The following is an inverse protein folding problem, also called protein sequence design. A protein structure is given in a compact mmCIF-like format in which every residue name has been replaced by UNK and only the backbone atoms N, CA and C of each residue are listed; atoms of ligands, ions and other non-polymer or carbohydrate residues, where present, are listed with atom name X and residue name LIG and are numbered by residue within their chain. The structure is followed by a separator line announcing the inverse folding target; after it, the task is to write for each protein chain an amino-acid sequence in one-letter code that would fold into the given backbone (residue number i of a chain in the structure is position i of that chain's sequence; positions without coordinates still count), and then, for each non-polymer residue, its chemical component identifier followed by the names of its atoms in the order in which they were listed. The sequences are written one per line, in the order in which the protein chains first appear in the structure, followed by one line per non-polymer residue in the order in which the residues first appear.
data_IF_832386847014
#
_entry.id   IF_832386847014
#
_cell.length_a   1.000
_cell.length_b   1.000
_cell.length_c   1.000
_cell.angle_alpha   90.00
_cell.angle_beta   90.00
_cell.angle_gamma   90.00
#
_symmetry.space_group_name_H-M   'P 1'
#
loop_
_entity.id
_entity.type
_entity.pdbx_description
1 polymer ?
#
# COMPACT_ATOMS: atom_id res chain seq x y z
N UNK A 1 -6.18 52.96 10.66
CA UNK A 1 -6.70 52.52 9.83
C UNK A 1 -5.97 51.32 8.75
N UNK A 2 -7.17 50.49 9.29
CA UNK A 2 -6.51 49.08 8.83
C UNK A 2 -6.88 48.21 7.42
N UNK A 3 -5.97 48.55 6.72
CA UNK A 3 -6.10 48.08 5.26
C UNK A 3 -6.88 46.80 4.60
N UNK A 4 -7.73 47.07 4.57
CA UNK A 4 -8.69 45.60 4.23
C UNK A 4 -7.73 44.86 3.14
N UNK A 5 -6.92 44.05 3.60
CA UNK A 5 -6.33 43.06 2.55
C UNK A 5 -7.15 42.51 1.69
N UNK A 6 -7.17 43.03 -0.25
CA UNK A 6 -8.32 42.78 -0.73
C UNK A 6 -8.17 41.18 -1.40
N UNK A 7 -9.05 40.44 -0.88
CA UNK A 7 -8.75 38.97 -1.23
C UNK A 7 -8.42 38.42 -2.60
N UNK A 8 -7.45 37.63 -3.19
CA UNK A 8 -6.64 37.93 -4.05
C UNK A 8 -7.34 37.12 -4.88
N UNK A 9 -7.94 37.67 -5.94
CA UNK A 9 -9.44 36.66 -6.91
C UNK A 9 -8.54 36.19 -7.80
N UNK A 10 -7.33 36.51 -7.97
CA UNK A 10 -6.37 35.64 -9.18
C UNK A 10 -6.50 34.54 -8.48
N UNK A 11 -5.94 34.00 -7.24
CA UNK A 11 -5.38 32.56 -6.77
C UNK A 11 -6.74 32.17 -6.82
N UNK A 12 -8.14 32.54 -7.05
CA UNK A 12 -8.95 31.72 -6.66
C UNK A 12 -9.29 31.12 -8.14
N UNK A 13 -9.66 31.71 -8.97
CA UNK A 13 -9.74 31.55 -10.30
C UNK A 13 -8.73 30.38 -10.70
N UNK A 14 -7.55 30.45 -10.51
CA UNK A 14 -6.25 29.95 -11.02
C UNK A 14 -6.29 28.22 -10.27
N UNK A 15 -6.72 28.33 -8.98
CA UNK A 15 -7.22 26.68 -8.24
C UNK A 15 -8.50 26.43 -8.55
N UNK A 16 -9.23 26.89 -8.70
CA UNK A 16 -10.72 26.73 -9.04
C UNK A 16 -11.28 25.40 -9.70
N UNK A 17 -10.51 25.52 -11.00
CA UNK A 17 -10.41 24.80 -11.75
C UNK A 17 -9.95 22.53 -11.50
N UNK A 18 -8.73 22.94 -10.72
CA UNK A 18 -8.36 21.68 -10.17
C UNK A 18 -8.97 21.55 -8.92
N UNK A 19 -9.69 22.58 -8.11
CA UNK A 19 -9.91 22.21 -6.54
C UNK A 19 -11.54 21.76 -7.06
N UNK A 20 -11.93 21.87 -7.77
CA UNK A 20 -13.84 21.41 -8.40
C UNK A 20 -13.40 19.98 -8.73
N UNK A 21 -12.37 19.96 -10.31
CA UNK A 21 -12.50 18.36 -10.34
C UNK A 21 -12.05 17.42 -9.41
N UNK A 22 -11.09 18.21 -8.38
CA UNK A 22 -10.49 17.12 -7.08
C UNK A 22 -11.80 16.68 -6.07
N UNK A 23 -12.85 17.93 -5.81
CA UNK A 23 -13.65 17.99 -4.87
C UNK A 23 -15.22 16.38 -5.74
N UNK A 24 -15.10 17.22 -6.96
CA UNK A 24 -15.88 15.73 -7.41
C UNK A 24 -15.46 14.12 -7.61
N UNK A 25 -14.54 14.10 -8.05
CA UNK A 25 -13.69 12.85 -8.32
C UNK A 25 -13.36 12.20 -7.40
N UNK A 26 -12.87 12.59 -6.29
CA UNK A 26 -12.04 12.42 -5.26
C UNK A 26 -12.95 12.23 -3.68
N UNK A 27 -13.17 13.73 -3.43
CA UNK A 27 -13.66 13.58 -2.19
C UNK A 27 -15.25 13.70 -2.08
N UNK A 28 -15.96 13.95 -3.78
CA UNK A 28 -17.41 12.84 -3.56
C UNK A 28 -17.19 11.77 -3.35
N UNK A 29 -17.09 11.33 -4.12
CA UNK A 29 -16.76 9.30 -4.03
C UNK A 29 -16.17 9.28 -2.73
N UNK A 30 -15.25 9.89 -1.92
CA UNK A 30 -14.86 9.16 -0.43
C UNK A 30 -15.97 9.20 0.47
N UNK A 31 -16.87 10.36 0.62
CA UNK A 31 -17.76 10.62 1.52
C UNK A 31 -18.94 9.62 1.19
N UNK A 32 -19.35 9.70 -0.16
CA UNK A 32 -20.41 8.34 -0.39
C UNK A 32 -19.91 7.27 -0.62
N UNK A 33 -19.15 6.82 -0.49
CA UNK A 33 -18.53 5.42 0.00
C UNK A 33 -18.96 5.32 1.72
N UNK A 34 -18.32 6.97 2.20
CA UNK A 34 -18.15 6.18 3.79
C UNK A 34 -19.73 6.64 4.19
N UNK A 35 -20.67 7.15 3.57
CA UNK A 35 -21.95 7.16 3.76
C UNK A 35 -22.20 5.76 3.23
N UNK A 36 -22.48 4.81 1.70
CA UNK A 36 -23.26 3.78 2.20
C UNK A 36 -22.05 2.77 3.06
N UNK A 37 -21.36 3.04 3.91
CA UNK A 37 -21.12 1.68 4.57
C UNK A 37 -22.07 1.78 5.81
N UNK A 38 -22.36 3.26 6.23
CA UNK A 38 -23.76 3.29 7.17
C UNK A 38 -25.04 2.24 6.62
N UNK A 39 -25.09 2.28 5.44
CA UNK A 39 -26.44 1.40 4.80
C UNK A 39 -26.77 0.32 4.47
N UNK A 40 -27.90 -0.15 4.39
CA UNK A 40 -27.91 -1.46 3.63
C UNK A 40 -29.36 -1.67 2.48
N UNK A 41 -28.89 -2.50 1.82
CA UNK A 41 -30.41 -2.63 0.78
C UNK A 41 -31.95 -3.27 1.79
N UNK A 42 -32.85 -2.66 1.46
CA UNK A 42 -33.77 -3.15 3.01
C UNK A 42 -34.14 -4.65 2.37
N UNK A 43 -34.19 -5.50 1.45
CA UNK A 43 -34.45 -6.78 1.15
C UNK A 43 -33.45 -7.42 1.84
N UNK A 44 -32.16 -6.78 2.12
CA UNK A 44 -31.38 -7.88 3.37
C UNK A 44 -31.53 -7.45 5.10
N UNK A 45 -31.93 -6.73 5.00
CA UNK A 45 -32.57 -6.59 6.40
C UNK A 45 -33.89 -6.93 6.67
N UNK A 46 -34.98 -7.17 6.02
CA UNK A 46 -36.13 -7.71 5.47
C UNK A 46 -36.11 -9.29 5.92
N UNK A 47 -34.80 -10.05 5.03
CA UNK A 47 -34.38 -11.00 4.98
C UNK A 47 -33.85 -11.69 6.43
N UNK A 48 -32.96 -10.99 7.21
CA UNK A 48 -32.58 -10.51 8.51
C UNK A 48 -33.80 -11.46 9.40
N UNK A 49 -34.65 -10.22 9.50
CA UNK A 49 -35.85 -10.60 10.48
C UNK A 49 -36.88 -11.62 10.35
N UNK A 50 -36.93 -11.96 8.90
CA UNK A 50 -38.09 -13.30 8.38
C UNK A 50 -36.69 -14.52 8.64
N UNK A 51 -35.57 -14.34 8.52
CA UNK A 51 -35.42 -15.90 9.30
C UNK A 51 -35.23 -16.42 7.53
N UNK A 52 -35.28 -15.97 6.53
CA UNK A 52 -35.78 -16.83 5.16
C UNK A 52 -34.52 -16.86 4.01
N UNK A 53 -34.03 -18.00 3.63
CA UNK A 53 -32.83 -18.10 2.99
C UNK A 53 -33.24 -17.97 1.83
N UNK A 54 -32.46 -16.86 1.26
CA UNK A 54 -32.88 -16.35 -0.54
C UNK A 54 -31.87 -16.71 -1.40
N UNK A 55 -32.35 -17.49 -2.41
CA UNK A 55 -31.40 -18.12 -3.49
C UNK A 55 -30.08 -16.98 -3.96
N UNK A 56 -29.11 -17.66 -4.46
CA UNK A 56 -28.31 -16.54 -4.91
C UNK A 56 -28.65 -15.81 -6.08
N UNK A 57 -29.43 -16.13 -6.95
CA UNK A 57 -30.35 -15.86 -7.83
C UNK A 57 -30.83 -14.29 -7.78
N UNK A 58 -31.79 -15.25 -6.58
CA UNK A 58 -33.06 -13.68 -5.71
C UNK A 58 -31.89 -12.84 -4.85
N UNK A 59 -30.68 -12.87 -4.46
CA UNK A 59 -30.23 -12.05 -4.04
C UNK A 59 -29.88 -11.33 -4.74
N UNK A 60 -29.02 -11.50 -5.77
CA UNK A 60 -28.70 -11.04 -7.44
C UNK A 60 -29.48 -9.91 -7.93
N UNK A 61 -31.15 -10.44 -8.29
CA UNK A 61 -31.49 -9.42 -8.98
C UNK A 61 -32.39 -8.69 -7.60
N UNK A 62 -32.59 -9.03 -6.73
CA UNK A 62 -33.05 -8.04 -5.55
C UNK A 62 -31.74 -6.98 -5.32
N UNK A 63 -31.20 -7.23 -5.45
CA UNK A 63 -29.53 -6.42 -5.64
C UNK A 63 -29.67 -5.01 -6.76
N UNK A 64 -29.65 -5.73 -7.86
CA UNK A 64 -29.82 -4.64 -8.51
C UNK A 64 -31.60 -3.90 -8.68
N UNK A 65 -32.21 -4.20 -8.13
CA UNK A 65 -33.15 -3.43 -8.12
C UNK A 65 -33.11 -2.77 -7.14
N UNK A 66 -32.95 -2.93 -5.58
CA UNK A 66 -32.27 -2.45 -4.20
C UNK A 66 -31.24 -0.91 -4.53
N UNK A 67 -30.79 -0.78 -5.51
CA UNK A 67 -30.37 0.79 -5.81
C UNK A 67 -31.03 1.69 -5.06
N UNK A 68 -32.30 1.37 -5.02
CA UNK A 68 -33.62 1.97 -5.20
C UNK A 68 -33.72 2.18 -3.32
N UNK A 69 -33.71 1.50 -2.68
CA UNK A 69 -34.03 1.52 -1.02
C UNK A 69 -33.55 1.09 -0.09
N UNK A 70 -31.95 1.81 0.08
CA UNK A 70 -30.94 2.04 1.50
C UNK A 70 -31.61 2.45 2.40
N UNK A 71 -31.68 1.34 3.39
CA UNK A 71 -31.77 1.95 4.86
C UNK A 71 -30.67 2.16 6.04
N UNK A 72 -30.93 3.20 6.58
CA UNK A 72 -29.49 3.47 7.36
C UNK A 72 -29.62 2.30 8.80
N UNK A 73 -28.85 2.11 8.63
CA UNK A 73 -28.45 0.70 9.72
C UNK A 73 -27.39 1.17 10.62
N UNK A 74 -26.85 2.27 10.71
CA UNK A 74 -25.54 2.63 11.66
C UNK A 74 -24.70 2.10 11.54
N UNK A 75 -24.57 1.20 12.17
CA UNK A 75 -22.72 0.73 13.01
C UNK A 75 -22.72 -0.86 12.45
N UNK A 76 -23.93 -1.23 12.14
CA UNK A 76 -24.16 -3.17 11.65
C UNK A 76 -23.69 -3.60 10.83
N UNK A 77 -23.42 -2.78 9.40
CA UNK A 77 -22.51 -3.40 8.65
C UNK A 77 -20.98 -3.68 9.13
N UNK A 78 -20.44 -2.58 10.25
CA UNK A 78 -19.24 -2.88 10.63
C UNK A 78 -18.68 -3.73 12.18
N UNK A 79 -20.28 -4.43 12.61
CA UNK A 79 -20.74 -5.02 13.44
C UNK A 79 -20.13 -6.63 13.00
N UNK A 80 -21.33 -6.81 11.36
CA UNK A 80 -21.44 -8.02 10.85
C UNK A 80 -19.81 -8.43 10.21
N UNK A 81 -19.56 -7.10 9.98
CA UNK A 81 -17.66 -7.40 8.89
C UNK A 81 -16.81 -7.66 10.26
N UNK A 82 -16.98 -7.83 11.48
CA UNK A 82 -16.29 -8.47 12.24
C UNK A 82 -16.53 -9.34 13.18
N UNK A 83 -17.85 -9.82 13.20
CA UNK A 83 -18.59 -10.65 14.17
C UNK A 83 -18.89 -12.02 13.24
N UNK A 84 -19.35 -11.98 12.28
CA UNK A 84 -20.05 -12.89 10.96
C UNK A 84 -18.97 -13.90 10.51
N UNK A 85 -19.36 -15.11 10.83
CA UNK A 85 -18.70 -16.41 10.36
C UNK A 85 -18.43 -16.51 8.93
N UNK A 86 -18.51 -15.83 8.19
CA UNK A 86 -18.25 -15.80 6.51
C UNK A 86 -17.52 -14.45 6.60
N UNK A 87 -17.22 -13.24 7.19
CA UNK A 87 -16.81 -12.13 6.86
C UNK A 87 -15.73 -11.43 7.72
N UNK A 88 -15.67 -12.79 9.19
CA UNK A 88 -14.64 -12.29 10.39
C UNK A 88 -13.19 -12.42 9.82
N UNK A 89 -13.54 -13.80 9.05
CA UNK A 89 -11.74 -14.89 9.16
C UNK A 89 -11.30 -13.68 7.70
N UNK A 90 -12.08 -13.48 7.15
CA UNK A 90 -11.65 -13.16 6.05
C UNK A 90 -10.80 -11.16 5.78
N UNK A 91 -11.70 -10.43 7.00
CA UNK A 91 -11.05 -9.11 6.80
C UNK A 91 -9.89 -9.40 7.97
N UNK A 92 -9.96 -10.09 8.76
CA UNK A 92 -8.50 -10.66 9.77
C UNK A 92 -7.49 -11.35 9.04
N UNK A 93 -7.79 -11.65 8.42
CA UNK A 93 -6.94 -12.27 7.10
C UNK A 93 -6.27 -11.38 6.45
N UNK A 94 -6.71 -10.30 5.80
CA UNK A 94 -6.71 -9.44 4.70
C UNK A 94 -5.87 -8.51 5.98
N UNK A 95 -5.96 -8.42 6.97
CA UNK A 95 -5.56 -7.20 7.88
C UNK A 95 -4.21 -7.50 8.28
N UNK A 96 -3.94 -8.98 8.57
CA UNK A 96 -2.90 -9.55 8.86
C UNK A 96 -1.83 -9.47 7.95
N UNK A 97 -2.55 -9.58 6.39
CA UNK A 97 -1.62 -10.00 5.20
C UNK A 97 -0.81 -8.38 5.19
N UNK A 98 -2.16 -7.52 4.87
CA UNK A 98 -1.47 -5.91 5.16
C UNK A 98 -0.37 -5.93 6.34
N UNK A 99 -0.36 -6.23 7.15
CA UNK A 99 0.71 -6.08 8.15
C UNK A 99 1.75 -6.62 7.62
N UNK A 100 1.98 -8.05 7.21
CA UNK A 100 2.71 -8.89 6.47
C UNK A 100 3.46 -8.11 5.96
N UNK A 101 2.97 -7.56 4.57
CA UNK A 101 3.29 -6.83 3.50
C UNK A 101 3.88 -5.79 4.08
N UNK A 102 3.28 -4.53 4.14
CA UNK A 102 4.21 -3.52 5.15
C UNK A 102 5.11 -3.72 6.13
N UNK A 103 5.38 -5.04 6.57
CA UNK A 103 6.61 -5.21 7.45
C UNK A 103 7.67 -5.73 6.93
N UNK A 104 7.84 -6.00 5.50
CA UNK A 104 8.53 -6.61 4.20
C UNK A 104 8.69 -5.62 3.82
N UNK A 105 7.92 -4.98 3.31
CA UNK A 105 8.59 -3.41 2.71
C UNK A 105 9.28 -2.42 3.73
N UNK A 106 9.23 -2.90 4.91
CA UNK A 106 9.77 -1.68 6.10
C UNK A 106 10.89 -1.79 6.67
N UNK A 107 11.00 -3.68 6.52
CA UNK A 107 12.44 -4.20 7.10
C UNK A 107 13.52 -4.66 6.03
N UNK A 108 12.83 -4.97 4.58
CA UNK A 108 13.72 -5.48 3.26
C UNK A 108 13.83 -3.98 2.45
N UNK A 109 12.70 -3.50 1.57
CA UNK A 109 12.26 -2.18 0.58
C UNK A 109 13.21 -0.89 1.68
N UNK A 110 13.30 -0.62 2.88
CA UNK A 110 13.38 0.69 3.03
C UNK A 110 15.10 0.23 3.48
N UNK A 111 15.59 -0.84 3.97
CA UNK A 111 16.56 -0.84 4.71
C UNK A 111 18.02 -1.13 2.88
N UNK A 112 17.43 -1.62 2.46
CA UNK A 112 18.41 -2.01 0.86
C UNK A 112 17.97 -0.94 0.17
N UNK A 113 16.74 -0.06 0.51
CA UNK A 113 16.86 1.60 -0.01
C UNK A 113 17.97 2.54 0.31
N UNK A 114 18.22 2.52 1.92
CA UNK A 114 18.88 2.94 2.13
C UNK A 114 20.39 2.63 1.97
N UNK A 115 20.64 1.37 2.32
CA UNK A 115 22.16 1.01 1.69
C UNK A 115 22.54 1.09 -0.04
N UNK A 116 21.65 1.49 -0.85
CA UNK A 116 21.72 1.35 -1.86
C UNK A 116 22.08 3.19 -2.18
N UNK A 117 21.31 4.12 -1.41
CA UNK A 117 21.59 5.13 -0.78
C UNK A 117 22.54 5.82 -1.11
N UNK A 118 23.18 4.94 0.57
CA UNK A 118 24.75 5.50 0.92
C UNK A 118 25.38 4.88 -0.54
N UNK A 119 26.03 4.02 -0.85
CA UNK A 119 26.54 3.16 -1.84
C UNK A 119 26.74 4.48 -2.95
N UNK A 120 25.66 4.86 -3.68
CA UNK A 120 25.36 5.86 -5.04
C UNK A 120 25.68 6.95 -4.47
N UNK A 121 25.62 7.47 -2.97
CA UNK A 121 26.33 9.02 -2.84
C UNK A 121 27.58 8.62 -2.36
N UNK A 122 28.37 7.78 -2.05
CA UNK A 122 29.64 7.28 -1.84
C UNK A 122 30.77 7.93 -3.47
N UNK A 123 31.76 8.80 -3.37
CA UNK A 123 32.40 8.68 -4.39
C UNK A 123 33.60 7.63 -5.10
N UNK A 124 33.23 6.53 -3.98
CA UNK A 124 33.84 5.15 -4.50
C UNK A 124 33.20 4.47 -5.61
N UNK A 125 31.71 4.90 -5.95
CA UNK A 125 31.45 4.50 -7.39
C UNK A 125 31.68 5.11 -8.61
N UNK A 126 31.83 4.77 -9.69
CA UNK A 126 31.79 5.40 -10.64
C UNK A 126 30.53 4.92 -11.57
N UNK A 127 30.03 5.56 -12.11
CA UNK A 127 28.50 5.26 -13.12
C UNK A 127 27.01 5.73 -12.14
N UNK A 128 27.07 6.16 -11.14
CA UNK A 128 26.20 6.74 -10.51
C UNK A 128 24.70 6.43 -10.92
N UNK A 129 24.64 7.20 -12.30
CA UNK A 129 23.40 8.24 -13.22
C UNK A 129 23.03 6.49 -13.54
N UNK A 130 23.57 5.63 -14.19
CA UNK A 130 23.26 4.28 -14.91
C UNK A 130 22.74 3.29 -13.54
N UNK A 131 23.35 3.71 -12.57
CA UNK A 131 22.80 2.36 -11.33
C UNK A 131 21.57 3.11 -11.01
N UNK A 132 21.32 4.40 -10.81
CA UNK A 132 20.17 5.30 -10.25
C UNK A 132 18.77 4.89 -11.10
N UNK A 133 19.01 4.59 -12.43
CA UNK A 133 18.86 4.80 -13.63
C UNK A 133 17.70 3.30 -13.67
N UNK A 134 18.85 2.43 -13.82
CA UNK A 134 19.05 0.94 -13.83
C UNK A 134 18.03 0.48 -12.53
N UNK A 135 17.93 1.04 -11.29
CA UNK A 135 17.13 0.28 -9.73
C UNK A 135 15.81 1.29 -9.77
N UNK A 136 15.69 2.53 -10.63
CA UNK A 136 14.71 3.03 -10.60
C UNK A 136 13.62 2.65 -11.78
N UNK A 137 14.04 2.41 -12.63
CA UNK A 137 13.46 1.69 -13.68
C UNK A 137 12.34 0.71 -13.88
N UNK A 138 12.25 -0.31 -12.62
CA UNK A 138 11.02 -1.30 -12.79
C UNK A 138 9.68 -0.28 -11.83
N UNK A 139 9.88 0.90 -11.33
CA UNK A 139 8.98 1.34 -10.97
C UNK A 139 8.29 2.40 -11.83
N UNK A 140 8.62 2.26 -12.97
CA UNK A 140 7.68 3.16 -14.30
C UNK A 140 7.17 1.92 -14.83
N UNK A 141 7.48 0.43 -14.38
CA UNK A 141 6.78 -0.11 -15.36
C UNK A 141 5.63 -0.38 -14.99
N UNK A 142 4.51 -0.72 -15.90
CA UNK A 142 3.16 -1.11 -15.05
C UNK A 142 2.78 -2.11 -14.49
N UNK A 143 1.95 -2.36 -13.67
CA UNK A 143 1.30 -3.43 -12.86
C UNK A 143 1.07 -4.91 -13.55
N UNK A 144 0.63 -4.50 -14.63
CA UNK A 144 0.21 -5.70 -15.33
C UNK A 144 1.36 -6.00 -16.09
N UNK A 145 2.35 -5.44 -16.12
CA UNK A 145 3.51 -5.96 -17.05
C UNK A 145 4.27 -6.80 -16.09
N UNK A 146 4.91 -5.85 -15.09
CA UNK A 146 5.25 -6.67 -13.62
C UNK A 146 5.12 -7.99 -13.61
N UNK A 147 3.19 -8.15 -13.21
CA UNK A 147 2.41 -9.04 -12.92
C UNK A 147 3.21 -10.23 -13.86
N UNK A 148 2.80 -10.17 -15.34
CA UNK A 148 2.87 -10.73 -16.19
C UNK A 148 3.95 -11.11 -16.10
N UNK A 149 5.13 -10.53 -16.40
CA UNK A 149 6.63 -11.09 -16.57
C UNK A 149 6.67 -11.83 -15.17
N UNK A 150 6.42 -11.63 -14.03
CA UNK A 150 6.80 -12.60 -12.71
C UNK A 150 6.39 -13.99 -12.80
N UNK A 151 4.49 -13.68 -13.13
CA UNK A 151 4.09 -15.08 -13.32
C UNK A 151 4.73 -15.96 -14.83
N UNK A 152 5.08 -15.59 -15.71
CA UNK A 152 5.85 -16.38 -16.18
C UNK A 152 7.06 -17.05 -16.02
N UNK A 153 8.35 -16.01 -15.21
CA UNK A 153 9.22 -16.31 -14.49
C UNK A 153 9.10 -17.40 -13.61
N UNK A 154 7.96 -17.80 -12.96
CA UNK A 154 8.16 -18.57 -11.84
C UNK A 154 6.77 -19.41 -12.00
N UNK A 155 6.32 -19.65 -13.15
CA UNK A 155 5.77 -20.34 -13.83
C UNK A 155 5.98 -22.02 -13.33
N UNK A 156 5.20 -23.33 -12.78
CA UNK A 156 5.86 -24.16 -12.35
C UNK A 156 6.37 -25.44 -13.88
N UNK A 157 5.59 -24.94 -14.84
CA UNK A 157 5.40 -26.02 -15.94
C UNK A 157 6.85 -25.37 -16.81
N UNK A 158 6.83 -24.17 -17.63
CA UNK A 158 7.72 -23.94 -18.35
C UNK A 158 8.57 -22.28 -17.81
N UNK A 159 8.40 -21.93 -16.80
CA UNK A 159 9.32 -20.90 -15.88
C UNK A 159 10.99 -21.12 -15.92
N UNK A 160 11.31 -20.15 -15.89
CA UNK A 160 13.17 -19.76 -15.72
C UNK A 160 13.17 -20.23 -14.57
N UNK A 161 12.46 -20.36 -13.27
CA UNK A 161 13.34 -19.76 -12.12
C UNK A 161 14.05 -21.04 -11.34
N UNK A 162 12.81 -22.49 -11.97
CA UNK A 162 13.68 -24.12 -11.78
C UNK A 162 15.12 -24.14 -12.51
N UNK A 163 15.25 -23.78 -13.19
CA UNK A 163 16.80 -23.69 -14.62
C UNK A 163 17.47 -22.93 -13.57
N UNK A 164 17.04 -21.94 -13.42
CA UNK A 164 18.21 -20.87 -12.33
C UNK A 164 18.68 -21.58 -11.38
N UNK A 165 17.56 -21.64 -10.23
CA UNK A 165 17.89 -22.63 -9.22
C UNK A 165 18.93 -23.93 -9.19
N UNK A 166 18.97 -24.83 -10.49
CA UNK A 166 19.44 -25.22 -10.26
C UNK A 166 21.06 -25.42 -11.36
N UNK A 167 21.31 -24.38 -12.39
CA UNK A 167 22.12 -24.00 -12.56
C UNK A 167 23.00 -23.31 -11.86
N UNK A 168 22.46 -22.58 -10.40
CA UNK A 168 23.18 -22.00 -9.20
C UNK A 168 23.81 -23.17 -8.05
N UNK A 169 23.22 -24.35 -8.37
CA UNK A 169 23.33 -25.89 -7.21
C UNK A 169 22.23 -25.66 -6.40
N UNK A 170 21.22 -25.18 -6.24
CA UNK A 170 20.05 -25.07 -5.22
C UNK A 170 18.92 -25.55 -5.66
N UNK A 171 18.43 -26.69 -6.31
CA UNK A 171 17.36 -26.84 -6.83
C UNK A 171 16.59 -27.34 -5.77
N UNK A 172 16.54 -27.91 -4.53
CA UNK A 172 16.25 -28.09 -3.47
C UNK A 172 15.32 -26.98 -2.87
N UNK A 173 15.50 -25.91 -3.23
CA UNK A 173 14.89 -24.37 -2.98
C UNK A 173 14.01 -24.33 -4.14
N UNK A 174 13.77 -24.49 -5.04
CA UNK A 174 12.68 -24.54 -5.65
C UNK A 174 11.28 -25.17 -5.29
N UNK A 175 10.16 -24.40 -5.20
CA UNK A 175 9.03 -24.39 -4.92
C UNK A 175 7.91 -23.77 -6.05
N UNK A 176 6.32 -23.98 -6.01
CA UNK A 176 5.80 -23.20 -6.86
C UNK A 176 4.90 -22.13 -6.13
N UNK A 177 6.14 -21.08 -5.68
CA UNK A 177 6.04 -19.57 -4.80
C UNK A 177 4.55 -19.08 -4.60
N UNK A 178 4.20 -18.85 -6.28
CA UNK A 178 2.23 -18.30 -5.97
C UNK A 178 1.54 -19.07 -5.93
N UNK A 179 1.76 -20.60 -5.56
CA UNK A 179 0.81 -21.49 -5.86
C UNK A 179 0.60 -22.77 -4.34
N UNK A 180 1.43 -21.30 -2.97
CA UNK A 180 1.52 -22.48 -2.02
C UNK A 180 1.28 -21.12 -1.07
N UNK A 181 0.08 -21.60 -0.22
CA UNK A 181 -0.40 -20.48 0.61
C UNK A 181 0.90 -20.05 1.72
N UNK A 182 1.40 -20.82 1.97
CA UNK A 182 2.66 -20.22 3.02
C UNK A 182 3.62 -19.53 2.04
N UNK A 183 3.84 -19.74 1.02
CA UNK A 183 4.65 -18.65 0.05
C UNK A 183 4.19 -17.52 -0.83
N UNK A 184 3.22 -17.16 -1.42
CA UNK A 184 2.29 -16.46 -2.29
C UNK A 184 2.43 -15.20 -1.49
N UNK A 185 2.25 -14.81 -0.05
CA UNK A 185 1.82 -13.61 0.10
C UNK A 185 3.20 -13.18 -0.17
N UNK A 186 4.55 -13.89 0.60
CA UNK A 186 6.30 -13.33 0.94
C UNK A 186 6.56 -13.31 -0.50
N UNK A 187 6.24 -13.72 -1.79
CA UNK A 187 6.84 -14.03 -3.33
C UNK A 187 6.56 -12.70 -3.95
N UNK A 188 5.19 -12.28 -3.32
CA UNK A 188 4.74 -11.71 -4.06
C UNK A 188 4.80 -9.95 -3.51
N UNK A 189 5.57 -9.93 -2.04
CA UNK A 189 5.62 -8.83 -1.17
C UNK A 189 7.28 -8.77 -1.76
N UNK A 190 8.26 -9.87 -2.03
CA UNK A 190 9.54 -9.48 -2.57
C UNK A 190 9.61 -9.11 -3.86
N UNK A 191 8.67 -9.57 -5.17
CA UNK A 191 8.40 -8.89 -6.47
C UNK A 191 8.16 -7.28 -6.31
N UNK A 192 6.91 -6.78 -5.05
CA UNK A 192 6.69 -5.35 -4.85
C UNK A 192 7.88 -4.58 -4.59
N UNK A 193 8.95 -5.76 -3.63
CA UNK A 193 10.11 -4.61 -3.48
C UNK A 193 11.24 -4.55 -4.21
N UNK A 194 11.55 -5.48 -5.33
CA UNK A 194 12.15 -5.46 -6.27
C UNK A 194 11.63 -3.69 -6.97
N UNK A 195 10.09 -3.97 -7.59
CA UNK A 195 9.41 -3.22 -8.21
C UNK A 195 9.65 -1.33 -7.73
N UNK A 196 9.37 -1.25 -6.15
CA UNK A 196 9.25 0.15 -5.57
C UNK A 196 10.90 0.51 -4.51
N UNK A 197 11.86 -0.68 -4.72
CA UNK A 197 13.05 -0.19 -3.92
C UNK A 197 14.10 1.34 -4.54
N UNK A 198 13.52 1.53 -5.45
CA UNK A 198 13.93 2.89 -6.56
C UNK A 198 13.44 3.98 -5.37
N UNK A 199 12.06 4.22 -5.18
CA UNK A 199 11.63 5.11 -4.29
C UNK A 199 12.56 5.59 -2.91
N UNK A 200 12.43 4.47 -1.69
CA UNK A 200 13.21 5.07 -0.94
C UNK A 200 14.61 5.04 -1.28
N UNK A 201 15.11 4.73 -2.34
CA UNK A 201 16.42 4.96 -2.26
C UNK A 201 16.55 6.02 -3.29
N UNK A 202 16.14 6.55 -3.97
CA UNK A 202 15.83 7.99 -3.98
C UNK A 202 15.89 9.14 -3.39
N UNK A 203 14.86 9.09 -2.85
CA UNK A 203 14.46 9.91 -1.44
C UNK A 203 15.70 9.92 -0.26
N UNK A 204 16.31 8.80 0.33
CA UNK A 204 17.25 9.16 1.40
C UNK A 204 18.91 9.62 0.61
N UNK A 205 18.66 9.23 -1.45
CA UNK A 205 19.98 9.98 -1.65
C UNK A 205 19.85 11.43 -1.86
N UNK A 206 18.84 11.85 -1.90
CA UNK A 206 18.50 13.21 -1.89
C UNK A 206 18.68 13.87 -0.46
N UNK A 207 17.96 13.21 0.49
CA UNK A 207 18.81 13.51 1.92
C UNK A 207 19.86 13.60 2.58
N UNK A 208 20.88 12.41 1.56
CA UNK A 208 21.84 12.23 1.94
C UNK A 208 22.91 13.43 1.21
N UNK A 209 22.73 14.15 0.24
CA UNK A 209 23.29 15.09 -0.86
C UNK A 209 22.73 16.57 0.08
N UNK A 210 21.96 16.26 0.47
CA UNK A 210 21.86 17.83 1.35
C UNK A 210 22.66 17.78 2.72
N UNK A 211 22.97 16.87 3.38
CA UNK A 211 24.11 16.98 4.40
C UNK A 211 25.43 17.83 3.72
N UNK A 212 26.15 19.02 4.47
CA UNK A 212 27.40 19.60 4.52
C UNK A 212 28.30 18.58 4.47
N UNK A 213 28.99 18.82 3.42
CA UNK A 213 30.26 18.16 3.30
C UNK A 213 31.11 18.76 4.36
N UNK A 214 31.51 20.30 5.42
CA UNK A 214 32.30 20.38 5.91
C UNK A 214 31.68 19.56 7.83
N UNK A 215 30.61 19.01 7.61
CA UNK A 215 30.18 18.20 8.78
C UNK A 215 31.36 17.17 8.70
N UNK A 216 31.42 16.06 7.06
CA UNK A 216 31.99 14.96 7.48
C UNK A 216 32.97 14.97 7.13
N UNK A 217 33.78 16.11 6.61
CA UNK A 217 34.75 16.24 6.76
C UNK A 217 35.57 16.60 8.51
N UNK A 218 35.02 17.37 9.19
CA UNK A 218 35.22 17.75 10.50
C UNK A 218 35.41 16.34 11.42
N UNK A 219 34.29 15.42 10.86
CA UNK A 219 34.73 14.49 11.24
C UNK A 219 35.86 13.47 11.08
N UNK A 220 36.45 13.63 9.99
CA UNK A 220 37.11 12.82 9.34
C UNK A 220 38.54 12.99 10.32
N UNK A 221 38.70 14.56 10.31
CA UNK A 221 40.20 14.92 11.12
C UNK A 221 40.32 14.48 12.59
N UNK A 222 38.34 14.62 12.84
CA UNK A 222 38.89 13.88 14.36
C UNK A 222 38.53 12.22 14.49
N UNK A 223 38.95 11.77 13.06
CA UNK A 223 39.33 10.19 13.55
C UNK A 223 38.20 9.43 13.47
N UNK A 224 37.00 9.93 12.89
CA UNK A 224 35.90 9.19 12.66
C UNK A 224 35.65 8.10 11.63
N UNK A 225 35.68 6.48 11.41
CA UNK A 225 35.35 5.90 10.37
C UNK A 225 34.42 6.50 9.72
N UNK A 226 34.40 5.70 8.58
CA UNK A 226 33.02 5.88 7.79
C UNK A 226 31.43 5.30 8.09
N UNK A 227 31.89 4.11 8.77
CA UNK A 227 30.73 3.40 9.70
C UNK A 227 30.01 4.19 10.88
N UNK A 228 31.24 5.08 11.58
CA UNK A 228 31.22 6.26 12.79
C UNK A 228 30.43 7.43 12.06
N UNK A 229 30.72 7.74 10.67
CA UNK A 229 30.39 8.86 10.02
C UNK A 229 28.37 8.52 10.15
N UNK A 230 28.28 7.39 9.39
CA UNK A 230 27.30 7.07 9.10
C UNK A 230 26.27 6.87 10.39
N UNK A 231 26.55 6.59 11.33
CA UNK A 231 25.94 5.99 12.43
C UNK A 231 25.13 7.39 13.23
N UNK A 232 26.48 8.26 13.20
CA UNK A 232 26.51 9.01 14.34
C UNK A 232 26.34 10.55 13.66
N UNK A 233 26.39 10.62 12.82
CA UNK A 233 26.43 12.15 11.58
C UNK A 233 25.28 11.59 10.67
N UNK A 234 25.51 11.10 9.34
CA UNK A 234 24.17 11.00 8.57
C UNK A 234 22.71 10.45 8.79
N UNK A 235 23.00 9.36 9.43
CA UNK A 235 21.61 8.78 10.14
C UNK A 235 20.60 9.60 10.94
N UNK A 236 20.89 10.25 11.76
CA UNK A 236 20.42 11.12 12.71
C UNK A 236 20.25 12.37 11.53
N UNK A 237 20.81 13.04 11.24
CA UNK A 237 20.26 14.34 9.87
C UNK A 237 19.36 13.69 9.30
N UNK A 238 19.00 12.54 8.19
CA UNK A 238 17.84 11.86 7.64
C UNK A 238 17.17 11.35 8.25
N UNK A 239 16.98 10.93 9.62
CA UNK A 239 15.73 10.70 10.43
C UNK A 239 14.04 11.49 10.14
N UNK A 240 14.07 12.64 10.03
CA UNK A 240 12.84 12.88 9.74
C UNK A 240 12.93 12.43 7.70
N UNK A 241 13.35 12.23 7.23
CA UNK A 241 13.10 11.47 6.07
C UNK A 241 12.43 10.02 5.41
N UNK A 242 13.76 9.71 6.94
CA UNK A 242 13.03 8.20 7.24
C UNK A 242 11.80 7.60 7.88
N UNK A 243 11.29 8.89 8.18
CA UNK A 243 10.06 8.95 9.43
C UNK A 243 9.14 9.27 7.64
N UNK A 244 9.77 10.02 6.60
CA UNK A 244 8.38 10.22 5.81
C UNK A 244 8.60 9.13 4.87
N UNK A 245 9.29 8.28 4.41
CA UNK A 245 9.55 7.29 3.81
C UNK A 245 8.97 6.42 4.36
N UNK A 246 9.25 6.14 5.64
CA UNK A 246 8.51 4.93 6.74
C UNK A 246 6.36 5.10 6.30
N UNK A 247 6.50 6.32 6.59
CA UNK A 247 4.47 7.03 6.14
C UNK A 247 4.09 7.12 5.04
N UNK A 248 5.02 6.81 4.19
CA UNK A 248 4.39 6.82 2.55
C UNK A 248 4.64 5.12 2.33
N UNK A 249 5.50 4.43 2.89
CA UNK A 249 5.50 2.77 2.74
C UNK A 249 4.03 2.36 3.45
N UNK A 250 3.59 2.63 4.41
CA UNK A 250 2.66 2.48 5.27
C UNK A 250 1.71 2.84 4.67
N UNK A 251 0.95 3.96 3.91
CA UNK A 251 0.14 4.27 3.52
C UNK A 251 -0.16 3.52 2.24
N UNK A 252 1.08 3.64 0.73
CA UNK A 252 1.35 2.69 -0.19
C UNK A 252 0.94 0.93 0.12
N UNK A 253 1.31 0.20 1.20
CA UNK A 253 1.15 -1.28 1.53
C UNK A 253 -0.27 -0.71 1.75
N UNK A 254 -0.69 -0.36 2.61
CA UNK A 254 -2.35 -0.37 2.84
C UNK A 254 -3.51 0.00 1.79
N UNK A 255 -2.58 0.31 0.78
CA UNK A 255 -3.58 1.06 -0.84
C UNK A 255 -3.20 -0.09 -1.87
N UNK A 256 -2.21 -1.44 -1.18
CA UNK A 256 -1.97 -2.06 -2.57
C UNK A 256 -3.21 -2.68 -2.70
N UNK A 257 -3.14 -2.98 -4.69
CA UNK A 257 -4.43 -3.55 -4.95
C UNK A 257 -3.35 -4.51 -5.91
N UNK A 258 -3.40 -3.31 -7.20
CA UNK A 258 -2.99 -3.29 -8.45
C UNK A 258 -1.73 -5.21 -9.08
N UNK A 259 -0.93 -4.92 -7.79
CA UNK A 259 0.00 -6.07 -8.09
C UNK A 259 0.04 -7.26 -8.08
N UNK A 260 -1.27 -7.47 -6.66
CA UNK A 260 -1.74 -8.79 -5.83
C UNK A 260 -2.53 -9.48 -6.89
N UNK A 261 -3.12 -8.31 -7.53
CA UNK A 261 -4.44 -8.84 -8.51
C UNK A 261 -4.01 -9.09 -9.69
N UNK A 262 -3.01 -8.90 -10.57
CA UNK A 262 -2.29 -9.16 -11.70
C UNK A 262 -2.29 -10.10 -11.66
N UNK A 263 -1.24 -10.51 -10.33
CA UNK A 263 -0.56 -11.68 -10.35
C UNK A 263 -1.58 -12.58 -10.31
N UNK A 264 -2.92 -12.50 -9.36
CA UNK A 264 -3.51 -13.87 -8.60
C UNK A 264 -4.47 -14.05 -8.83
N UNK A 265 -5.38 -12.46 -9.76
CA UNK A 265 -6.73 -12.35 -10.04
C UNK A 265 -7.22 -12.17 -8.83
N UNK A 266 -8.76 -12.33 -8.92
CA UNK A 266 -9.42 -11.66 -7.81
C UNK A 266 -9.70 -12.76 -6.62
N UNK A 267 -9.44 -13.69 -6.91
CA UNK A 267 -8.83 -14.90 -5.54
C UNK A 267 -7.87 -14.77 -4.87
N UNK A 268 -6.52 -13.38 -5.30
CA UNK A 268 -5.39 -13.35 -4.17
C UNK A 268 -5.05 -14.15 -3.45
N UNK A 269 -4.37 -15.47 -4.27
CA UNK A 269 -3.75 -16.55 -4.05
C UNK A 269 -4.83 -17.55 -3.72
N UNK A 270 -4.02 -19.15 -3.47
CA UNK A 270 -4.10 -20.21 -3.34
C UNK A 270 -4.92 -20.05 -1.72
N UNK A 271 -6.80 -20.34 -2.08
CA UNK A 271 -7.57 -19.71 -0.31
C UNK A 271 -7.20 -18.33 0.29
N UNK A 272 -7.31 -17.31 -0.68
CA UNK A 272 -7.01 -15.99 -0.37
C UNK A 272 -5.87 -15.83 0.73
N UNK A 273 -4.70 -16.41 0.31
CA UNK A 273 -3.58 -16.17 1.46
C UNK A 273 -2.79 -15.05 0.94
N UNK A 274 -2.78 -14.31 -0.36
CA UNK A 274 -1.98 -13.22 -0.14
C UNK A 274 -3.36 -12.32 -0.42
N UNK A 275 -4.32 -12.60 -0.05
CA UNK A 275 -5.59 -11.37 -0.07
C UNK A 275 -5.39 -9.98 0.94
N UNK A 276 -5.27 -8.89 -0.03
CA UNK A 276 -4.93 -7.45 0.85
C UNK A 276 -6.45 -6.46 1.25
N UNK A 277 -6.04 -5.76 1.96
CA UNK A 277 -8.02 -5.05 1.93
C UNK A 277 -8.23 -4.71 0.25
N UNK A 278 -7.38 -3.95 -0.30
CA UNK A 278 -7.61 -3.48 -1.75
C UNK A 278 -8.36 -4.78 -2.32
N UNK A 279 -7.49 -6.12 -2.56
CA UNK A 279 -8.36 -7.22 -3.27
C UNK A 279 -9.38 -7.90 -2.76
N UNK A 280 -9.48 -7.38 -0.82
CA UNK A 280 -10.75 -7.88 -0.74
C UNK A 280 -12.04 -6.99 -1.11
N UNK A 281 -11.65 -5.83 -1.06
CA UNK A 281 -12.39 -4.62 -1.44
C UNK A 281 -13.28 -4.79 -2.66
N UNK A 282 -12.03 -4.52 -3.35
CA UNK A 282 -12.33 -5.10 -5.28
C UNK A 282 -13.68 -5.99 -4.88
N UNK A 283 -12.98 -7.47 -4.63
CA UNK A 283 -13.79 -8.52 -5.16
C UNK A 283 -15.69 -8.51 -4.26
N UNK A 284 -15.28 -7.67 -2.87
CA UNK A 284 -16.51 -7.43 -2.46
C UNK A 284 -17.51 -6.40 -3.12
N UNK A 285 -17.01 -5.33 -3.40
CA UNK A 285 -17.77 -3.91 -4.08
C UNK A 285 -18.28 -4.70 -5.26
N UNK A 286 -17.15 -5.05 -6.18
CA UNK A 286 -17.61 -5.13 -7.79
C UNK A 286 -18.06 -6.96 -8.13
N UNK A 287 -18.10 -7.84 -7.03
CA UNK A 287 -18.01 -9.41 -7.22
C UNK A 287 -16.88 -10.10 -8.24
N UNK A 288 -17.06 -11.23 -7.81
CA UNK A 288 -16.02 -11.89 -8.56
C UNK A 288 -16.43 -13.52 -9.03
N UNK A 289 -16.77 -14.02 -10.27
CA UNK A 289 -17.60 -14.63 -11.08
C UNK A 289 -18.41 -15.12 -10.70
N UNK A 290 -19.34 -16.17 -9.62
CA UNK A 290 -20.58 -16.06 -9.46
C UNK A 290 -20.89 -15.77 -8.22
N UNK A 291 -19.64 -14.76 -7.24
CA UNK A 291 -20.00 -14.09 -6.30
C UNK A 291 -20.60 -12.50 -6.82
N UNK A 292 -21.81 -12.21 -6.78
CA UNK A 292 -22.35 -11.24 -6.57
C UNK A 292 -21.50 -10.27 -5.53
N UNK A 293 -21.38 -8.94 -6.39
CA UNK A 293 -21.03 -7.65 -5.87
C UNK A 293 -21.72 -7.11 -4.38
N UNK A 294 -21.44 -6.66 -3.48
CA UNK A 294 -22.00 -6.06 -2.32
C UNK A 294 -21.69 -4.55 -2.34
N UNK A 295 -21.97 -4.04 -2.44
CA UNK A 295 -21.42 -2.52 -2.54
C UNK A 295 -21.41 -1.54 -1.21
N UNK A 296 -22.27 -1.97 -0.26
CA UNK A 296 -22.17 -1.48 1.03
C UNK A 296 -21.06 -2.03 1.89
N UNK A 297 -21.17 -3.32 1.99
CA UNK A 297 -20.37 -4.43 2.32
C UNK A 297 -18.69 -3.56 1.95
N UNK A 298 -18.43 -3.67 0.41
CA UNK A 298 -17.16 -3.13 0.35
C UNK A 298 -17.03 -1.40 0.70
N UNK A 299 -17.89 -0.67 0.93
CA UNK A 299 -18.12 0.34 1.57
C UNK A 299 -17.47 0.15 2.56
N UNK A 300 -18.05 -0.53 3.46
CA UNK A 300 -17.72 -0.90 5.14
C UNK A 300 -16.17 -1.36 5.02
N UNK A 301 -15.64 -2.44 4.38
CA UNK A 301 -13.86 -2.40 4.21
C UNK A 301 -13.50 -1.15 4.18
N UNK A 302 -13.88 -0.68 2.64
CA UNK A 302 -13.09 0.69 2.66
C UNK A 302 -13.18 1.57 3.92
N UNK A 303 -14.10 1.84 3.99
CA UNK A 303 -14.55 2.47 5.81
C UNK A 303 -13.09 2.42 6.70
N UNK A 304 -12.94 1.13 7.29
CA UNK A 304 -11.76 0.18 7.96
C UNK A 304 -10.82 0.23 7.13
N UNK A 305 -10.48 0.28 5.87
CA UNK A 305 -8.86 0.41 5.17
C UNK A 305 -8.50 2.19 5.70
N UNK A 306 -9.25 3.39 5.30
CA UNK A 306 -9.20 4.46 5.80
C UNK A 306 -9.40 4.65 7.15
N UNK A 307 -10.11 3.84 8.21
CA UNK A 307 -9.42 4.52 9.32
C UNK A 307 -8.33 3.33 10.19
N UNK A 308 -7.92 2.79 9.14
CA UNK A 308 -6.40 1.76 10.23
C UNK A 308 -5.35 3.11 9.31
N UNK A 309 -5.33 3.45 8.17
CA UNK A 309 -4.48 4.63 7.38
C UNK A 309 -4.58 5.81 8.39
N UNK A 310 -5.46 6.64 8.29
CA UNK A 310 -5.88 7.58 9.09
C UNK A 310 -4.87 7.08 10.47
N UNK A 311 -5.44 6.66 11.28
CA UNK A 311 -4.78 5.78 12.80
C UNK A 311 -3.82 6.10 12.55
N UNK A 312 -2.51 5.25 11.49
CA UNK A 312 -0.96 4.92 11.24
C UNK A 312 -0.31 6.30 11.14
N UNK A 313 -1.26 7.59 10.42
CA UNK A 313 -0.69 8.65 9.88
C UNK A 313 -0.93 9.75 10.68
N UNK A 314 -1.75 9.40 11.83
CA UNK A 314 -2.04 10.37 12.93
C UNK A 314 -0.91 9.73 14.17
N UNK A 315 -1.01 8.47 14.19
CA UNK A 315 0.61 8.18 14.95
C UNK A 315 1.66 8.50 14.68
N UNK A 316 1.83 8.77 13.30
CA UNK A 316 3.36 9.08 12.89
C UNK A 316 3.43 10.84 13.47
N UNK A 317 2.29 11.84 12.71
CA UNK A 317 2.40 12.62 12.70
C UNK A 317 2.45 13.52 14.20
N UNK A 318 1.88 13.00 15.36
CA UNK A 318 2.04 13.13 16.53
C UNK A 318 2.58 12.46 17.66
N UNK A 319 2.93 11.51 17.14
CA UNK A 319 3.93 10.74 18.05
C UNK A 319 5.69 10.86 17.37
N UNK A 320 6.19 10.65 16.22
CA UNK A 320 6.95 10.33 15.71
C UNK A 320 7.67 11.84 15.49
N UNK A 321 6.60 12.83 14.24
CA UNK A 321 7.49 13.98 13.75
C UNK A 321 7.35 14.52 14.86
N UNK A 322 6.65 14.28 16.03
CA UNK A 322 6.86 15.75 16.86
C UNK A 322 7.89 15.79 17.82
N UNK A 323 8.48 14.53 17.85
CA UNK A 323 9.61 14.21 18.64
C UNK A 323 10.99 14.67 17.83
N UNK A 324 11.31 14.49 16.64
CA UNK A 324 12.37 14.87 15.63
C UNK A 324 12.53 16.39 15.60
N UNK A 325 11.85 16.93 15.16
CA UNK A 325 11.06 18.70 15.16
C UNK A 325 11.77 19.35 16.29
N UNK A 326 11.68 18.22 17.59
CA UNK A 326 12.03 19.21 18.70
C UNK A 326 13.76 18.75 19.25
N UNK A 327 14.39 18.32 18.02
CA UNK A 327 16.01 18.06 18.44
C UNK A 327 16.50 19.08 17.50
N UNK A 328 15.95 19.25 16.47
CA UNK A 328 16.62 20.51 15.86
C UNK A 328 16.72 22.17 16.26
N UNK A 329 16.23 22.39 17.51
CA UNK A 329 16.45 23.32 17.88
C UNK A 329 16.61 23.67 19.49
#
# INVERSE_FOLDING_TARGET
MAGRKKFPLHLVVFIAPAFIIYTLFMIYPLVDSLRLSFYAPAEVVEAEDTGETQTAAEAQAARVASRRNEVFVGIANYQRLLTDPLWAPRIQGAIKNNFVFFAIHMLVQNPIGLVLAVLLTSQAVRFKAIYRTLIFLPTILSFVLVGFIWQIMLNPLWGISKDILTLIGLPQLYQPWLGLESSALITQSLISVWQFVGIPMMLFSAALVGISEELVEAARVDGATAWGIFWRIKLPLIMPTVGIVGVLTFVGNFNAFDLIYTIQGGLAGPNFSSDLLGTFFHRTFFGFQLQAGNPTMGATIAGVTFAIILTGVLLYLFGYQRRITRVEY
#
